data_IF_763459698773
#
_entry.id   IF_763459698773
#
_cell.length_a   1.000
_cell.length_b   1.000
_cell.length_c   1.000
_cell.angle_alpha   90.00
_cell.angle_beta   90.00
_cell.angle_gamma   90.00
#
_symmetry.space_group_name_H-M   'P 1'
#
loop_
_entity.id
_entity.type
_entity.pdbx_description
1 polymer ?
#
# COMPACT_ATOMS: atom_id res chain seq x y z
N UNK A 1 10.16 9.20 -6.36
CA UNK A 1 10.78 8.07 -5.54
C UNK A 1 9.54 7.58 -5.00
N UNK A 2 9.37 6.50 -4.93
CA UNK A 2 8.11 5.88 -3.92
C UNK A 2 8.71 6.10 -2.42
N UNK A 3 7.47 6.90 -1.76
CA UNK A 3 8.00 7.57 -0.61
C UNK A 3 7.03 7.11 0.76
N UNK A 4 7.09 6.38 1.92
CA UNK A 4 6.82 5.99 2.57
C UNK A 4 6.34 7.27 4.11
N UNK A 5 5.31 7.83 4.29
CA UNK A 5 5.29 8.78 5.21
C UNK A 5 4.57 8.23 6.59
N UNK A 6 4.81 8.12 7.61
CA UNK A 6 4.23 7.78 8.70
C UNK A 6 4.10 9.60 9.85
N UNK A 7 3.08 9.69 9.60
CA UNK A 7 2.51 10.80 10.40
C UNK A 7 1.62 10.07 12.14
N UNK A 8 2.52 10.66 13.30
CA UNK A 8 1.72 10.47 14.37
C UNK A 8 0.55 11.08 14.42
N UNK A 9 -0.72 10.99 15.07
CA UNK A 9 -1.80 11.86 15.06
C UNK A 9 -2.09 11.28 16.49
N UNK A 10 -2.33 12.75 17.19
CA UNK A 10 -3.06 12.44 18.55
C UNK A 10 -4.09 13.30 18.73
N UNK A 11 -4.76 12.57 19.22
CA UNK A 11 -6.50 12.78 19.33
C UNK A 11 -6.73 14.02 20.39
N UNK A 12 -7.66 14.94 20.32
CA UNK A 12 -8.34 16.02 20.54
C UNK A 12 -8.55 15.63 22.28
N UNK A 13 -9.39 14.20 22.02
CA UNK A 13 -10.59 13.51 22.95
C UNK A 13 -9.37 12.55 23.07
N UNK A 14 -9.92 11.98 24.42
CA UNK A 14 -9.62 10.83 24.93
C UNK A 14 -10.49 9.73 24.48
N UNK A 15 -11.37 9.67 24.26
CA UNK A 15 -12.56 8.30 23.71
C UNK A 15 -13.04 8.88 22.12
N UNK A 16 -12.41 7.75 21.44
CA UNK A 16 -11.91 7.54 20.10
C UNK A 16 -12.84 6.23 19.67
N UNK A 17 -14.02 5.96 20.10
CA UNK A 17 -14.39 4.66 20.06
C UNK A 17 -14.43 4.72 18.26
N UNK A 18 -15.45 5.82 17.83
CA UNK A 18 -16.44 5.27 16.12
C UNK A 18 -14.61 4.95 15.45
N UNK A 19 -15.15 4.04 14.78
CA UNK A 19 -14.05 3.33 13.68
C UNK A 19 -14.40 4.15 12.63
N UNK A 20 -13.30 4.57 11.60
CA UNK A 20 -12.95 5.74 11.24
C UNK A 20 -13.19 5.03 9.19
N UNK A 21 -13.87 5.54 8.95
CA UNK A 21 -14.22 4.84 7.27
C UNK A 21 -13.53 5.17 6.09
N UNK A 22 -13.40 4.21 5.52
CA UNK A 22 -12.61 4.06 4.48
C UNK A 22 -12.73 5.37 3.60
N UNK A 23 -13.90 5.92 3.62
CA UNK A 23 -13.80 7.40 2.84
C UNK A 23 -13.28 8.49 3.10
N UNK A 24 -13.53 8.31 4.56
CA UNK A 24 -12.54 9.66 5.49
C UNK A 24 -11.39 9.24 5.13
N UNK A 25 -10.64 7.79 5.02
CA UNK A 25 -9.36 8.15 4.80
C UNK A 25 -8.57 8.67 3.39
N UNK A 26 -9.98 8.14 2.96
CA UNK A 26 -9.34 9.28 1.44
C UNK A 26 -9.62 10.10 1.19
N UNK A 27 -10.40 11.37 1.79
CA UNK A 27 -10.94 12.18 2.08
C UNK A 27 -9.59 13.06 2.53
N UNK A 28 -9.14 12.76 3.80
CA UNK A 28 -7.91 12.83 4.34
C UNK A 28 -6.71 13.43 3.99
N UNK A 29 -6.57 11.94 2.99
CA UNK A 29 -5.47 11.31 2.09
C UNK A 29 -5.48 12.36 1.09
N UNK A 30 -6.21 12.92 0.56
CA UNK A 30 -6.43 13.98 -0.90
C UNK A 30 -6.07 15.02 -0.31
N UNK A 31 -6.45 15.63 0.87
CA UNK A 31 -6.55 17.32 1.26
C UNK A 31 -4.92 17.17 1.53
N UNK A 32 -4.26 15.70 2.43
CA UNK A 32 -2.72 16.24 2.36
C UNK A 32 -2.14 16.04 1.36
N UNK A 33 -2.49 15.52 0.16
CA UNK A 33 -1.34 14.85 -0.88
C UNK A 33 -2.12 15.39 -2.46
N UNK A 34 -2.88 16.18 -2.12
CA UNK A 34 -3.49 16.40 -3.85
C UNK A 34 -3.51 17.75 -3.96
N UNK A 35 -2.11 18.20 -4.43
CA UNK A 35 -2.15 19.88 -4.70
C UNK A 35 -2.72 20.28 -5.96
N UNK A 36 -3.21 19.93 -6.92
CA UNK A 36 -3.83 20.53 -8.07
C UNK A 36 -5.04 19.49 -8.23
N UNK A 37 -5.79 19.90 -9.39
CA UNK A 37 -7.19 18.82 -9.89
C UNK A 37 -7.07 18.75 -10.79
N UNK A 38 -5.84 17.81 -11.16
CA UNK A 38 -4.99 17.06 -11.96
C UNK A 38 -4.78 15.85 -11.04
N UNK A 39 -4.72 15.53 -9.83
CA UNK A 39 -4.30 14.50 -8.89
C UNK A 39 -5.78 14.22 -8.82
N UNK A 40 -6.36 15.35 -8.97
CA UNK A 40 -8.04 14.64 -8.16
C UNK A 40 -8.92 13.80 -8.49
N UNK A 41 -9.09 14.17 -10.30
CA UNK A 41 -9.37 13.39 -11.64
C UNK A 41 -8.62 12.35 -11.91
N UNK A 42 -7.30 11.76 -11.61
CA UNK A 42 -6.88 10.84 -12.00
C UNK A 42 -6.76 9.28 -12.08
N UNK A 43 -7.37 8.93 -12.81
CA UNK A 43 -7.67 7.75 -12.65
C UNK A 43 -6.86 6.49 -11.80
N UNK A 44 -5.64 6.82 -11.79
CA UNK A 44 -4.61 6.41 -11.18
C UNK A 44 -4.34 7.09 -10.00
N UNK A 45 -4.26 6.98 -9.14
CA UNK A 45 -4.29 7.84 -7.80
C UNK A 45 -2.19 7.62 -7.40
N UNK A 46 -1.76 8.71 -7.31
CA UNK A 46 -0.30 8.55 -6.89
C UNK A 46 -0.07 8.19 -5.51
N UNK A 47 -0.93 8.06 -4.57
CA UNK A 47 -0.91 7.68 -2.93
C UNK A 47 -1.91 6.32 -2.66
N UNK A 48 -1.46 6.17 -1.40
CA UNK A 48 -2.19 4.90 -1.11
C UNK A 48 -2.58 5.49 0.70
N UNK A 49 -3.10 4.58 1.01
CA UNK A 49 -3.68 5.04 2.81
C UNK A 49 -3.62 3.61 3.55
N UNK A 50 -2.88 3.76 4.46
CA UNK A 50 -3.32 2.58 5.77
C UNK A 50 -4.43 2.85 6.81
N UNK A 51 -5.33 1.67 6.92
CA UNK A 51 -5.91 2.25 7.94
C UNK A 51 -5.62 2.89 9.21
N UNK A 52 -6.10 3.53 10.40
CA UNK A 52 -5.18 4.19 11.32
C UNK A 52 -4.82 2.84 12.29
N UNK A 53 -3.79 3.05 12.67
CA UNK A 53 -2.87 2.06 13.39
C UNK A 53 -2.84 2.27 15.06
N UNK A 54 -2.90 1.57 15.67
CA UNK A 54 -2.22 2.08 16.43
C UNK A 54 -0.72 2.35 17.07
N UNK A 55 -1.02 3.50 17.84
CA UNK A 55 0.55 3.93 18.11
C UNK A 55 0.69 3.32 19.85
N UNK A 56 2.19 3.14 19.70
CA UNK A 56 2.71 2.33 21.36
C UNK A 56 2.81 3.53 22.40
N UNK A 57 2.42 4.81 21.82
CA UNK A 57 2.79 5.87 23.07
C UNK A 57 1.50 6.91 23.09
N UNK A 58 1.50 7.12 24.01
CA UNK A 58 0.38 8.33 24.16
C UNK A 58 0.59 9.72 24.63
N UNK A 59 0.39 10.91 24.17
CA UNK A 59 1.27 12.10 24.51
C UNK A 59 -0.05 12.93 25.39
N UNK A 60 0.73 13.06 26.53
CA UNK A 60 -0.26 14.04 27.59
C UNK A 60 -1.53 13.37 27.81
N UNK A 61 -1.85 11.64 27.91
CA UNK A 61 -2.35 11.00 28.70
C UNK A 61 -3.61 10.68 27.29
N UNK A 62 -2.78 11.48 26.14
CA UNK A 62 -4.13 11.49 25.12
C UNK A 62 -3.73 10.30 23.91
N UNK A 63 -4.72 9.09 23.10
CA UNK A 63 -4.10 8.04 22.49
C UNK A 63 -3.57 8.50 21.42
N UNK A 64 -2.41 8.11 20.61
CA UNK A 64 -1.58 8.90 19.48
C UNK A 64 -2.33 7.37 18.53
N UNK A 65 -2.03 8.09 17.18
CA UNK A 65 -2.71 6.55 16.32
C UNK A 65 -1.18 6.73 15.00
N UNK A 66 -1.19 5.86 14.37
CA UNK A 66 -0.33 6.10 12.91
C UNK A 66 -1.50 6.00 11.84
N UNK A 67 -0.84 7.18 11.00
CA UNK A 67 -1.31 6.44 9.55
C UNK A 67 -0.23 6.72 8.71
N UNK A 68 -0.53 5.32 7.64
CA UNK A 68 0.89 5.55 6.77
C UNK A 68 0.04 5.94 5.25
N UNK A 69 1.22 6.81 4.99
CA UNK A 69 0.78 7.67 2.95
C UNK A 69 1.90 6.85 2.35
N UNK A 70 1.91 6.33 1.73
CA UNK A 70 2.74 6.02 -0.04
C UNK A 70 2.30 6.98 -1.07
N UNK A 71 3.74 7.16 -1.13
CA UNK A 71 3.48 8.22 -2.98
C UNK A 71 4.28 7.25 -3.55
N UNK A 72 3.51 7.18 -4.49
CA UNK A 72 4.46 6.08 -6.00
C UNK A 72 5.34 6.95 -6.78
N UNK A 73 4.49 8.43 -7.32
CA UNK A 73 5.68 8.77 -8.61
C UNK A 73 6.90 8.94 -8.06
N UNK A 74 7.82 8.93 -9.00
CA UNK A 74 9.08 9.11 -9.38
C UNK A 74 9.72 10.56 -8.67
N UNK A 75 8.57 11.80 -8.92
CA UNK A 75 8.03 13.06 -9.17
C UNK A 75 8.47 13.50 -7.41
N UNK A 76 8.97 14.74 -7.29
CA UNK A 76 8.60 15.34 -5.62
C UNK A 76 7.35 15.12 -5.43
N UNK A 77 7.28 14.44 -4.12
CA UNK A 77 5.46 14.89 -3.45
C UNK A 77 5.73 15.91 -2.49
N UNK A 78 4.27 15.83 -2.17
CA UNK A 78 4.10 17.31 -1.41
C UNK A 78 4.93 17.22 -0.13
N UNK A 79 5.16 18.45 0.36
CA UNK A 79 6.46 18.54 1.32
C UNK A 79 5.48 18.63 2.71
N UNK A 80 6.23 17.56 3.13
CA UNK A 80 5.48 17.21 4.97
C UNK A 80 5.22 18.27 5.83
N UNK A 81 6.38 19.01 5.47
CA UNK A 81 7.10 20.14 6.97
C UNK A 81 5.81 20.64 7.17
N UNK A 82 4.87 21.13 5.50
CA UNK A 82 3.39 22.08 6.10
C UNK A 82 1.91 21.01 6.64
N UNK A 83 2.96 19.50 6.97
CA UNK A 83 1.52 18.80 7.69
C UNK A 83 1.82 19.25 9.20
N UNK A 84 2.74 18.62 9.37
CA UNK A 84 3.13 18.89 11.17
C UNK A 84 2.60 20.05 12.01
N UNK A 85 1.62 19.95 12.84
CA UNK A 85 1.36 20.97 13.56
C UNK A 85 -0.29 21.04 13.40
N UNK A 86 -0.60 21.00 11.83
CA UNK A 86 -2.00 20.94 11.38
C UNK A 86 -2.81 20.02 12.09
N UNK A 87 -3.60 20.22 12.46
CA UNK A 87 -5.43 19.39 13.20
C UNK A 87 -6.04 19.45 11.76
N UNK A 88 -6.41 17.85 11.94
CA UNK A 88 -6.91 17.09 10.83
C UNK A 88 -8.24 16.63 11.25
N UNK A 89 -9.15 16.47 10.11
CA UNK A 89 -10.45 15.42 10.83
C UNK A 89 -10.48 14.46 10.36
N UNK A 90 -11.02 13.33 10.72
CA UNK A 90 -11.54 12.08 10.77
C UNK A 90 -12.94 11.86 11.48
N UNK A 91 -13.73 11.90 10.20
CA UNK A 91 -15.13 11.52 10.85
C UNK A 91 -15.68 12.60 12.01
N UNK A 92 -15.85 12.55 13.18
CA UNK A 92 -16.05 13.35 14.06
C UNK A 92 -14.84 13.52 15.26
N UNK A 93 -13.90 13.38 15.02
CA UNK A 93 -12.74 13.57 15.47
C UNK A 93 -11.78 14.24 14.74
N UNK A 94 -11.20 15.22 16.02
CA UNK A 94 -10.10 15.82 15.57
C UNK A 94 -8.66 15.57 16.17
N UNK A 95 -7.27 15.34 15.11
CA UNK A 95 -6.22 14.82 15.84
C UNK A 95 -5.36 15.80 15.37
N UNK A 96 -4.26 16.30 16.01
CA UNK A 96 -3.17 16.89 16.12
C UNK A 96 -2.20 15.87 15.12
N UNK A 97 -1.31 16.60 13.92
CA UNK A 97 -0.22 15.63 13.16
C UNK A 97 0.96 16.60 14.38
N UNK A 98 1.19 15.43 14.94
CA UNK A 98 2.65 15.61 15.84
C UNK A 98 3.98 15.11 15.41
N UNK A 99 4.04 14.28 14.59
CA UNK A 99 5.34 14.20 13.68
C UNK A 99 4.96 13.63 12.34
N UNK A 100 5.74 13.69 11.39
CA UNK A 100 6.05 12.82 10.18
C UNK A 100 7.25 12.55 10.07
N UNK A 101 7.52 11.26 9.73
CA UNK A 101 8.36 10.26 9.30
C UNK A 101 8.14 9.95 8.02
N UNK A 102 9.78 9.88 7.00
CA UNK A 102 9.83 9.53 5.75
C UNK A 102 10.68 8.21 5.75
N UNK A 103 10.29 7.59 4.69
CA UNK A 103 10.93 6.44 4.25
C UNK A 103 10.88 6.39 2.53
N UNK A 104 12.35 6.98 2.32
CA UNK A 104 12.69 6.95 0.43
C UNK A 104 12.85 5.50 -0.07
N UNK A 105 12.78 4.98 -0.60
CA UNK A 105 13.01 3.25 -1.39
C UNK A 105 12.70 4.27 -3.25
N UNK A 106 14.30 4.16 -3.71
CA UNK A 106 14.05 4.35 -5.20
C UNK A 106 13.98 3.50 -5.99
N UNK A 107 12.72 3.25 -6.92
CA UNK A 107 13.18 2.35 -8.04
C UNK A 107 13.98 1.56 -8.08
N UNK A 108 15.31 2.88 -8.43
CA UNK A 108 16.47 1.44 -8.89
C UNK A 108 16.92 0.90 -7.92
N UNK A 109 16.83 1.63 -6.54
CA UNK A 109 17.21 0.82 -5.23
C UNK A 109 16.19 -0.49 -5.01
N UNK A 110 15.50 -0.84 -5.70
CA UNK A 110 13.88 -2.16 -5.74
C UNK A 110 14.48 -2.66 -6.46
N UNK A 111 15.33 -2.47 -7.91
CA UNK A 111 16.10 -3.36 -8.56
C UNK A 111 17.18 -3.65 -8.63
N UNK A 112 17.82 -3.16 -8.14
CA UNK A 112 19.79 -3.43 -7.00
C UNK A 112 19.03 -4.83 -6.29
N UNK A 113 18.59 -5.17 -6.15
CA UNK A 113 18.13 -6.11 -4.82
C UNK A 113 18.30 -7.20 -4.81
N UNK A 114 18.96 -8.08 -4.25
CA UNK A 114 19.37 -9.45 -4.20
C UNK A 114 18.36 -9.92 -4.86
N UNK A 115 18.58 -11.26 -6.23
CA UNK A 115 17.31 -12.15 -6.30
C UNK A 115 16.82 -12.77 -4.93
N UNK A 116 15.61 -13.06 -5.46
CA UNK A 116 14.75 -13.88 -4.33
C UNK A 116 14.04 -14.53 -5.00
N UNK A 117 13.74 -15.93 -4.01
CA UNK A 117 12.62 -16.68 -4.88
C UNK A 117 11.48 -16.98 -3.96
N UNK A 118 11.41 -16.20 -2.71
CA UNK A 118 10.58 -16.81 -2.12
C UNK A 118 10.09 -15.04 -1.27
N UNK A 119 8.97 -15.37 -0.47
CA UNK A 119 8.41 -13.75 0.06
C UNK A 119 7.38 -13.97 0.62
N UNK A 120 6.83 -13.20 2.00
CA UNK A 120 5.62 -13.67 2.82
C UNK A 120 5.36 -12.09 3.31
N UNK A 121 3.54 -12.07 2.61
CA UNK A 121 3.47 -10.64 2.43
C UNK A 121 2.14 -10.80 3.94
N UNK A 122 2.07 -9.83 4.60
CA UNK A 122 1.18 -10.22 5.80
C UNK A 122 0.29 -8.83 5.49
N UNK A 123 -0.99 -9.50 5.05
CA UNK A 123 -2.09 -8.17 4.84
C UNK A 123 -2.84 -7.36 5.83
N UNK A 124 -2.36 -6.54 6.19
CA UNK A 124 -2.86 -5.48 7.66
C UNK A 124 -3.89 -4.98 7.55
N UNK A 125 -4.79 -4.92 6.38
CA UNK A 125 -5.99 -4.35 6.03
C UNK A 125 -6.81 -5.14 5.49
N UNK A 126 -8.20 -5.30 5.29
CA UNK A 126 -8.87 -5.86 4.37
C UNK A 126 -8.48 -5.76 3.44
N UNK A 127 -8.40 -6.73 2.28
CA UNK A 127 -7.77 -7.14 1.20
C UNK A 127 -8.64 -7.62 0.31
N UNK A 128 -9.01 -7.46 -1.61
CA UNK A 128 -9.36 -8.03 -2.06
C UNK A 128 -8.73 -7.54 -3.56
N UNK A 129 -9.55 -8.43 -4.45
CA UNK A 129 -8.96 -8.07 -6.40
C UNK A 129 -9.96 -8.02 -6.80
N UNK A 130 -10.11 -7.69 -7.61
CA UNK A 130 -11.08 -7.32 -9.25
C UNK A 130 -10.94 -8.24 -10.05
N UNK A 131 -11.54 -9.23 -10.48
CA UNK A 131 -11.11 -10.38 -11.80
C UNK A 131 -12.56 -9.95 -12.61
N UNK A 132 -12.60 -10.03 -13.87
CA UNK A 132 -13.92 -9.36 -14.90
C UNK A 132 -14.76 -8.89 -14.04
N UNK A 133 -14.66 -7.88 -12.97
CA UNK A 133 -16.10 -6.84 -12.84
C UNK A 133 -16.17 -7.88 -11.55
N UNK A 134 -15.97 -9.29 -10.71
CA UNK A 134 -16.07 -9.78 -9.64
C UNK A 134 -14.79 -9.30 -8.42
N UNK A 135 -15.22 -9.57 -7.25
CA UNK A 135 -14.33 -9.25 -6.35
C UNK A 135 -13.77 -10.87 -6.06
N UNK A 136 -12.62 -10.64 -5.77
CA UNK A 136 -11.77 -11.92 -5.05
C UNK A 136 -11.40 -11.57 -4.12
N UNK A 137 -11.94 -12.61 -3.00
CA UNK A 137 -10.97 -12.13 -1.69
C UNK A 137 -9.98 -12.98 -1.44
N UNK A 138 -8.76 -13.28 -2.35
CA UNK A 138 -8.23 -14.38 -1.70
C UNK A 138 -6.83 -14.08 -2.26
N UNK A 139 -5.56 -14.41 -1.63
CA UNK A 139 -4.27 -13.92 -2.09
C UNK A 139 -3.45 -14.68 -3.42
N UNK A 140 -4.70 -14.68 -4.52
CA UNK A 140 -4.16 -14.61 -5.82
C UNK A 140 -2.89 -14.36 -6.64
N UNK A 141 -2.11 -14.99 -6.40
CA UNK A 141 -0.45 -14.38 -6.79
C UNK A 141 -0.58 -13.87 -8.16
N UNK A 142 -1.45 -14.31 -9.46
CA UNK A 142 -1.43 -13.38 -10.18
C UNK A 142 -1.82 -12.04 -10.79
N UNK A 143 -3.04 -11.70 -10.11
CA UNK A 143 -3.96 -10.84 -9.43
C UNK A 143 -3.27 -9.72 -8.31
N UNK A 144 -2.25 -10.04 -7.47
CA UNK A 144 -1.48 -9.40 -6.93
C UNK A 144 -0.19 -8.47 -7.64
N UNK A 145 0.51 -9.57 -8.48
CA UNK A 145 1.65 -9.04 -8.72
C UNK A 145 1.31 -8.36 -10.13
N UNK A 146 0.23 -8.55 -11.28
CA UNK A 146 -0.47 -7.86 -11.95
C UNK A 146 -0.92 -5.87 -11.74
N UNK A 147 -1.22 -6.63 -10.51
CA UNK A 147 -1.62 -5.11 -9.98
C UNK A 147 -0.47 -3.66 -9.51
N UNK A 148 0.28 -4.80 -9.01
CA UNK A 148 2.09 -4.69 -8.64
C UNK A 148 2.68 -3.50 -10.20
N UNK A 149 2.63 -4.57 -10.81
CA UNK A 149 3.21 -4.29 -11.77
C UNK A 149 2.81 -2.82 -13.19
N UNK A 150 1.33 -3.22 -13.05
CA UNK A 150 0.60 -1.82 -13.33
C UNK A 150 0.76 -0.85 -12.72
N UNK A 151 1.11 -0.86 -11.36
CA UNK A 151 1.32 0.54 -10.56
C UNK A 151 2.95 0.91 -10.81
N UNK A 152 3.35 -0.02 -10.35
CA UNK A 152 4.82 -0.13 -11.12
C UNK A 152 5.20 0.53 -12.27
N UNK A 153 4.97 -0.11 -13.59
CA UNK A 153 5.04 0.66 -14.87
C UNK A 153 4.31 2.10 -15.25
N UNK A 154 3.29 2.35 -14.50
CA UNK A 154 2.53 3.52 -14.51
C UNK A 154 3.37 5.07 -14.15
N UNK A 155 4.21 4.35 -12.65
CA UNK A 155 4.46 5.88 -11.96
C UNK A 155 6.62 5.66 -11.61
N UNK A 156 7.04 4.70 -12.39
CA UNK A 156 8.12 4.07 -12.57
C UNK A 156 8.80 4.70 -13.70
N UNK A 157 10.44 5.42 -13.23
CA UNK A 157 10.63 5.41 -14.56
C UNK A 157 10.87 4.85 -15.53
N UNK A 158 10.86 5.25 -17.55
CA UNK A 158 10.57 4.35 -18.39
C UNK A 158 12.04 3.03 -17.97
N UNK A 159 13.13 3.32 -17.86
CA UNK A 159 14.46 2.55 -17.46
C UNK A 159 14.29 1.47 -16.61
N UNK A 160 13.15 1.66 -15.24
CA UNK A 160 12.62 0.43 -14.51
C UNK A 160 11.54 -0.13 -14.88
N UNK A 161 10.94 0.03 -15.89
CA UNK A 161 9.51 -0.69 -15.83
C UNK A 161 9.91 -2.47 -17.00
N UNK A 162 9.20 -2.85 -16.07
CA UNK A 162 8.98 -3.97 -17.05
C UNK A 162 8.12 -4.07 -18.03
N UNK A 163 8.74 -4.89 -19.36
CA UNK A 163 8.38 -5.15 -20.70
C UNK A 163 7.35 -6.24 -20.56
N UNK A 164 6.66 -6.53 -21.42
CA UNK A 164 5.58 -7.50 -21.76
C UNK A 164 6.27 -9.07 -21.47
N UNK A 165 6.79 -9.22 -22.21
CA UNK A 165 8.01 -10.56 -22.27
C UNK A 165 7.84 -10.68 -20.35
N UNK A 166 8.85 -9.40 -19.60
CA UNK A 166 9.47 -10.13 -18.01
C UNK A 166 7.74 -10.31 -17.34
N UNK A 167 6.84 -9.39 -17.78
CA UNK A 167 5.84 -9.41 -17.05
C UNK A 167 5.43 -10.46 -17.11
N UNK A 168 4.73 -11.25 -18.46
CA UNK A 168 4.55 -12.57 -18.72
C UNK A 168 4.96 -13.88 -17.89
N UNK A 169 6.42 -13.45 -18.26
CA UNK A 169 7.14 -14.87 -17.08
C UNK A 169 6.65 -14.80 -15.59
N UNK A 170 7.15 -13.25 -15.07
CA UNK A 170 7.14 -13.36 -13.50
C UNK A 170 5.50 -13.65 -13.20
N UNK A 171 3.90 -13.48 -14.32
CA UNK A 171 2.78 -13.89 -13.62
C UNK A 171 2.64 -15.31 -14.12
N UNK A 172 3.43 -16.35 -14.96
CA UNK A 172 3.68 -17.28 -15.10
C UNK A 172 4.29 -18.33 -14.11
N UNK A 173 5.51 -17.43 -13.56
CA UNK A 173 6.29 -18.04 -12.56
C UNK A 173 5.67 -17.82 -11.32
N UNK A 174 5.17 -17.08 -10.91
CA UNK A 174 4.75 -16.86 -9.35
C UNK A 174 3.79 -17.83 -8.65
N UNK A 175 3.91 -18.21 -7.75
CA UNK A 175 2.73 -18.69 -7.01
C UNK A 175 2.52 -18.68 -5.28
N UNK A 176 1.41 -18.72 -5.24
CA UNK A 176 1.13 -18.80 -4.03
C UNK A 176 1.99 -20.21 -3.16
N UNK A 177 2.31 -20.46 -2.27
CA UNK A 177 3.11 -21.61 -1.46
C UNK A 177 2.57 -21.80 -0.13
N UNK A 178 1.62 -20.88 0.45
CA UNK A 178 1.16 -21.37 1.83
C UNK A 178 0.41 -19.71 2.03
N UNK A 179 -1.08 -20.25 3.10
CA UNK A 179 -1.40 -18.84 3.44
C UNK A 179 -2.12 -19.02 5.03
N UNK A 180 -2.43 -17.92 5.98
CA UNK A 180 -3.34 -18.30 6.88
C UNK A 180 -4.08 -16.66 6.56
N UNK A 181 -5.38 -17.02 6.47
CA UNK A 181 -5.90 -15.79 6.44
C UNK A 181 -7.32 -16.16 6.61
N UNK A 182 -8.32 -14.76 6.92
CA UNK A 182 -9.49 -14.78 7.58
C UNK A 182 -10.05 -13.72 6.56
N UNK A 183 -11.28 -14.03 6.11
CA UNK A 183 -12.33 -13.31 5.80
C UNK A 183 -12.92 -12.55 6.66
N UNK A 184 -13.49 -10.94 5.92
CA UNK A 184 -13.70 -10.11 6.92
C UNK A 184 -14.56 -9.08 6.29
N UNK A 185 -15.93 -8.55 6.39
CA UNK A 185 -16.88 -7.78 5.74
C UNK A 185 -16.12 -6.06 5.78
N UNK A 186 -16.19 -5.66 4.51
CA UNK A 186 -15.74 -4.18 4.56
C UNK A 186 -17.00 -3.40 4.07
N UNK A 187 -17.13 -2.09 4.62
CA UNK A 187 -18.18 -1.43 4.59
C UNK A 187 -17.50 -0.11 3.69
N UNK A 188 -17.72 -0.06 2.42
CA UNK A 188 -17.29 1.22 1.78
C UNK A 188 -18.06 2.40 1.42
N UNK A 189 -19.34 2.25 1.96
CA UNK A 189 -20.20 3.12 2.12
C UNK A 189 -21.32 3.36 0.68
N UNK A 190 -20.74 2.54 -0.25
CA UNK A 190 -21.21 2.27 -1.48
C UNK A 190 -22.08 1.00 -1.52
N UNK A 191 -21.75 0.22 -0.33
CA UNK A 191 -21.88 -1.25 0.18
C UNK A 191 -20.97 -1.97 0.63
N UNK A 192 -21.32 -2.93 0.96
CA UNK A 192 -20.50 -4.29 1.35
C UNK A 192 -19.30 -4.90 0.39
N UNK A 193 -18.37 -5.08 1.16
CA UNK A 193 -17.66 -6.22 0.14
C UNK A 193 -16.83 -6.80 1.51
N UNK A 194 -16.63 -8.22 0.44
CA UNK A 194 -15.58 -9.25 1.16
C UNK A 194 -14.07 -9.24 1.15
N UNK A 195 -12.96 -8.73 2.11
CA UNK A 195 -12.25 -8.98 2.18
C UNK A 195 -11.33 -10.25 2.81
N UNK A 196 -9.95 -10.16 3.24
CA UNK A 196 -9.21 -10.98 3.69
C UNK A 196 -7.67 -9.81 4.49
N UNK A 197 -7.83 -10.33 5.44
CA UNK A 197 -6.62 -10.20 5.97
C UNK A 197 -5.73 -11.37 6.46
N UNK A 198 -4.58 -11.27 7.20
CA UNK A 198 -3.45 -12.57 7.40
C UNK A 198 -2.52 -12.42 6.71
N UNK A 199 -1.75 -13.96 6.87
CA UNK A 199 -0.69 -13.89 5.65
C UNK A 199 -0.39 -14.89 4.99
N UNK A 200 -0.43 -14.71 3.84
CA UNK A 200 0.33 -15.41 2.55
C UNK A 200 2.10 -15.62 1.88
N UNK A 201 2.66 -16.89 1.97
CA UNK A 201 3.91 -16.71 1.22
C UNK A 201 3.53 -17.20 0.00
N UNK A 202 4.60 -16.27 -1.18
CA UNK A 202 4.60 -16.59 -2.35
C UNK A 202 5.83 -17.16 -2.60
N UNK A 203 6.21 -17.55 -3.72
CA UNK A 203 7.21 -18.26 -4.50
C UNK A 203 7.36 -17.84 -6.20
N UNK A 204 8.67 -17.54 -6.68
CA UNK A 204 8.90 -18.16 -7.75
C UNK A 204 9.39 -19.44 -8.34
N UNK A 205 8.90 -20.40 -9.03
CA UNK A 205 8.50 -21.62 -9.96
C UNK A 205 9.47 -21.55 -11.06
N UNK A 206 10.11 -22.60 -11.34
CA UNK A 206 10.66 -22.90 -12.72
C UNK A 206 12.64 -22.92 -12.65
N UNK A 207 13.40 -22.91 -13.18
CA UNK A 207 14.57 -22.61 -13.77
C UNK A 207 15.24 -21.20 -14.03
N UNK A 208 15.59 -20.15 -13.68
CA UNK A 208 15.88 -18.80 -13.99
C UNK A 208 17.56 -18.89 -14.35
N UNK A 209 17.77 -18.16 -15.75
CA UNK A 209 19.30 -18.10 -16.25
C UNK A 209 19.61 -16.49 -15.33
N UNK A 210 21.15 -16.42 -15.42
CA UNK A 210 21.81 -15.97 -15.03
C UNK A 210 21.14 -14.44 -15.74
N UNK A 211 20.61 -14.67 -16.77
CA UNK A 211 20.46 -13.05 -17.83
C UNK A 211 18.64 -12.80 -17.17
N UNK A 212 17.98 -13.78 -17.29
CA UNK A 212 16.83 -13.53 -16.49
C UNK A 212 16.73 -12.09 -15.24
N UNK A 213 15.59 -11.38 -15.72
CA UNK A 213 15.26 -10.31 -14.74
C UNK A 213 13.81 -11.02 -13.57
N UNK A 214 13.23 -11.52 -14.07
CA UNK A 214 12.36 -12.13 -13.19
C UNK A 214 12.58 -12.41 -11.29
N UNK A 215 13.54 -12.72 -11.22
CA UNK A 215 14.46 -13.07 -9.81
C UNK A 215 14.99 -11.62 -9.21
N UNK A 216 15.07 -10.77 -10.06
CA UNK A 216 15.41 -8.99 -9.52
C UNK A 216 13.55 -8.42 -8.99
N UNK A 217 13.15 -8.99 -10.31
CA UNK A 217 11.70 -7.94 -10.53
C UNK A 217 10.41 -8.67 -9.23
N UNK A 218 10.85 -9.89 -8.93
CA UNK A 218 9.97 -10.53 -7.75
C UNK A 218 10.16 -9.91 -6.01
N UNK A 219 11.44 -9.51 -6.22
CA UNK A 219 11.57 -8.84 -4.76
C UNK A 219 11.63 -7.55 -4.72
N UNK A 220 11.60 -6.99 -6.21
CA UNK A 220 11.72 -5.39 -6.04
C UNK A 220 9.74 -4.99 -5.59
N UNK A 221 9.01 -6.06 -6.58
CA UNK A 221 7.57 -5.38 -6.51
C UNK A 221 7.09 -6.21 -5.38
N UNK A 222 7.52 -6.81 -4.48
CA UNK A 222 6.94 -7.83 -3.04
C UNK A 222 7.16 -6.27 -2.49
N UNK A 223 8.69 -6.08 -2.33
CA UNK A 223 8.92 -4.58 -1.56
C UNK A 223 8.17 -3.21 -1.69
N UNK A 224 8.10 -3.13 -2.77
CA UNK A 224 6.91 -1.81 -3.66
C UNK A 224 5.88 -2.20 -3.10
N UNK A 225 5.18 -3.43 -2.55
CA UNK A 225 3.64 -3.43 -2.54
C UNK A 225 3.76 -3.01 -0.94
N UNK A 226 4.57 -2.78 -0.09
CA UNK A 226 4.52 -2.11 1.45
C UNK A 226 4.36 -0.59 1.50
N UNK A 227 4.44 0.27 -0.05
CA UNK A 227 4.36 1.53 0.30
C UNK A 227 2.67 1.77 -1.28
N UNK A 228 2.76 0.93 -2.33
CA UNK A 228 1.88 0.57 -3.26
C UNK A 228 0.46 0.31 -2.54
N UNK A 229 0.71 -0.63 -1.27
CA UNK A 229 -0.23 -1.41 -0.94
C UNK A 229 -0.86 -2.77 -1.90
N UNK A 230 -2.01 -3.18 -1.89
CA UNK A 230 -2.14 -4.72 -2.68
C UNK A 230 -3.40 -4.42 -3.11
N UNK A 231 -4.20 -5.13 -3.71
CA UNK A 231 -5.36 -5.42 -4.38
C UNK A 231 -6.36 -3.52 -4.50
N UNK A 232 -7.47 -3.82 -4.42
CA UNK A 232 -7.98 -2.87 -4.54
C UNK A 232 -8.31 -1.49 -3.54
N UNK A 233 -9.11 -0.48 -3.89
CA UNK A 233 -8.89 0.68 -2.63
C UNK A 233 -7.55 0.55 -1.90
N UNK A 234 -6.58 0.76 -2.30
CA UNK A 234 -5.73 0.99 -1.75
C UNK A 234 -5.38 3.17 -1.14
N UNK A 235 -6.48 3.34 -1.79
CA UNK A 235 -6.20 4.50 -1.53
C UNK A 235 -7.47 4.90 -0.18
N UNK A 236 -8.13 3.64 -0.03
CA UNK A 236 -9.34 3.93 1.32
C UNK A 236 -8.94 3.30 2.33
N UNK A 237 -7.82 2.96 2.84
CA UNK A 237 -7.21 2.16 3.81
C UNK A 237 -6.95 0.87 3.39
N UNK A 238 -7.40 0.28 2.72
CA UNK A 238 -7.51 -1.36 2.07
C UNK A 238 -5.96 -1.77 1.38
N UNK A 239 -5.59 -2.90 1.62
CA UNK A 239 -4.62 -3.42 1.07
C UNK A 239 -3.59 -3.02 1.84
N UNK A 240 -3.18 -2.61 2.86
CA UNK A 240 -2.19 -1.80 3.47
C UNK A 240 -1.76 -3.65 3.61
N UNK A 241 0.02 -3.71 3.52
CA UNK A 241 0.55 -4.91 3.17
C UNK A 241 2.24 -4.77 4.19
N UNK A 242 3.01 -5.58 4.86
CA UNK A 242 3.92 -5.81 5.31
C UNK A 242 4.83 -6.96 4.34
N UNK A 243 6.14 -6.94 3.61
CA UNK A 243 6.64 -7.69 3.08
C UNK A 243 7.78 -8.11 3.59
N UNK A 244 8.32 -9.50 3.50
CA UNK A 244 9.85 -9.39 3.97
C UNK A 244 10.18 -10.82 3.10
N UNK A 245 11.53 -11.05 2.28
CA UNK A 245 11.75 -11.89 1.19
C UNK A 245 12.68 -12.97 2.18
N UNK A 246 12.50 -14.01 1.65
CA UNK A 246 13.79 -15.36 2.13
C UNK A 246 14.18 -15.23 1.46
#
# INVERSE_FOLDING_TARGET
>A
MPTRLTLTLTADRPDTRRPVTPAQLHGLTALLLENTATHHHAQHKPYTVSPLLAAPTHHNGRPNALLRLGWLPDNPRPDPTHITGRTVRLGSQYFTVTAADEKFTPYTALTQLPPASRAIIRFRSATYFSRNGRWHPLPDPVLLYAGLIRRWNHFAPETERLTDPETKELLTSVALSAHEISSLPVDLGSGTRIGFTGTAAFRLLGHHTPHDRTPHHFPALTLFATTAGAGAQTTHGLGHVEATLE
#
